data_IF_448397442694
#
_entry.id   IF_448397442694
#
_cell.length_a   1.000
_cell.length_b   1.000
_cell.length_c   1.000
_cell.angle_alpha   90.00
_cell.angle_beta   90.00
_cell.angle_gamma   90.00
#
_symmetry.space_group_name_H-M   'P 1'
#
loop_
_entity.id
_entity.type
_entity.pdbx_description
1 polymer ?
#
# COMPACT_ATOMS: atom_id res chain seq x y z
N UNK A 1 20.23 -45.33 -5.69
CA UNK A 1 19.89 -43.86 -5.08
C UNK A 1 18.59 -44.07 -4.67
N UNK A 2 17.79 -43.48 -3.78
CA UNK A 2 16.53 -43.57 -3.76
C UNK A 2 15.92 -42.14 -4.09
N UNK A 3 14.72 -42.33 -4.65
CA UNK A 3 14.15 -40.85 -5.21
C UNK A 3 13.70 -40.21 -3.59
N UNK A 4 14.00 -39.08 -3.37
CA UNK A 4 13.50 -38.12 -1.67
C UNK A 4 11.77 -38.85 -1.99
N UNK A 5 11.55 -38.73 -0.81
CA UNK A 5 9.76 -38.48 -0.80
C UNK A 5 9.51 -37.33 -0.97
N UNK A 6 8.70 -36.92 -1.64
CA UNK A 6 7.93 -35.39 -2.28
C UNK A 6 6.69 -35.88 -1.52
N UNK A 7 6.07 -34.36 -0.94
CA UNK A 7 5.11 -34.35 -0.36
C UNK A 7 4.41 -32.85 -1.01
N UNK A 8 3.09 -32.75 -1.18
CA UNK A 8 2.37 -32.14 -2.19
C UNK A 8 1.73 -31.25 -1.08
N UNK A 9 1.33 -29.71 -1.34
CA UNK A 9 0.61 -28.89 -0.47
C UNK A 9 0.22 -27.73 -1.19
N UNK A 10 -0.90 -27.62 -0.90
CA UNK A 10 -1.94 -26.14 -1.53
C UNK A 10 -2.00 -25.53 -0.84
N UNK A 11 -1.82 -23.62 -0.82
CA UNK A 11 -1.80 -22.68 -0.13
C UNK A 11 -2.30 -21.42 -0.86
N UNK A 12 -3.50 -21.73 -0.32
CA UNK A 12 -4.56 -20.41 -1.04
C UNK A 12 -3.88 -18.71 -0.39
N UNK A 13 -3.52 -18.19 -1.25
CA UNK A 13 -3.42 -16.34 -0.85
C UNK A 13 -4.55 -15.43 -1.02
N UNK A 14 -4.04 -15.03 0.50
CA UNK A 14 -5.62 -13.61 0.59
C UNK A 14 -5.13 -12.11 0.18
N UNK A 15 -3.92 -12.02 0.26
CA UNK A 15 -3.01 -10.34 -0.01
C UNK A 15 -2.70 -10.40 -0.85
N UNK A 16 -1.48 -11.22 -1.42
CA UNK A 16 -0.48 -11.64 -2.51
C UNK A 16 -0.70 -12.48 -3.55
N UNK A 17 -0.60 -11.81 -4.78
CA UNK A 17 -0.82 -12.55 -6.39
C UNK A 17 0.37 -13.74 -6.40
N UNK A 18 -0.35 -14.99 -6.63
CA UNK A 18 0.52 -16.73 -6.60
C UNK A 18 1.77 -16.38 -7.96
N UNK A 19 1.30 -15.55 -8.66
CA UNK A 19 2.54 -15.27 -10.22
C UNK A 19 3.30 -14.83 -9.24
N UNK A 20 3.36 -13.37 -8.87
CA UNK A 20 4.40 -12.92 -8.19
C UNK A 20 5.13 -13.65 -7.10
N UNK A 21 4.56 -13.93 -6.06
CA UNK A 21 5.22 -14.68 -5.03
C UNK A 21 6.11 -15.83 -5.59
N UNK A 22 5.45 -16.90 -7.08
CA UNK A 22 6.12 -17.77 -7.51
C UNK A 22 7.48 -17.29 -7.68
N UNK A 23 7.68 -16.25 -8.67
CA UNK A 23 8.86 -15.61 -8.38
C UNK A 23 9.92 -15.38 -7.31
N UNK A 24 9.04 -14.85 -6.37
CA UNK A 24 9.87 -14.80 -5.33
C UNK A 24 10.34 -16.23 -4.56
N UNK A 25 9.84 -17.17 -4.96
CA UNK A 25 10.00 -18.71 -4.16
C UNK A 25 10.72 -19.35 -4.70
N UNK A 26 10.76 -19.39 -6.31
CA UNK A 26 11.55 -20.38 -7.26
C UNK A 26 12.66 -20.97 -7.00
N UNK A 27 13.99 -19.71 -6.64
CA UNK A 27 14.82 -20.13 -6.03
C UNK A 27 14.85 -20.86 -4.45
N UNK A 28 14.18 -21.22 -4.00
CA UNK A 28 14.06 -21.97 -2.95
C UNK A 28 13.30 -23.06 -2.72
N UNK A 29 13.38 -23.84 -4.32
CA UNK A 29 12.58 -25.37 -4.35
C UNK A 29 13.94 -25.79 -4.63
N UNK A 30 13.87 -27.51 -4.12
CA UNK A 30 14.93 -28.48 -4.67
C UNK A 30 15.03 -28.53 -5.84
N UNK A 31 16.28 -29.25 -6.35
CA UNK A 31 16.42 -30.18 -7.59
C UNK A 31 14.92 -30.67 -7.90
N UNK A 32 14.05 -31.03 -6.82
CA UNK A 32 12.99 -32.24 -7.83
C UNK A 32 11.80 -31.49 -7.28
N UNK A 33 11.86 -30.93 -6.75
CA UNK A 33 11.01 -29.98 -6.31
C UNK A 33 10.17 -29.32 -7.54
N UNK A 34 8.88 -28.56 -7.39
CA UNK A 34 7.58 -28.17 -8.52
C UNK A 34 7.26 -27.20 -7.47
N UNK A 35 6.63 -25.74 -8.70
CA UNK A 35 5.98 -25.15 -8.24
C UNK A 35 5.25 -24.55 -9.04
N UNK A 36 3.25 -24.94 -8.78
CA UNK A 36 2.32 -24.55 -9.96
C UNK A 36 1.83 -23.63 -8.85
N UNK A 37 0.72 -22.89 -10.24
CA UNK A 37 -0.16 -22.23 -9.92
C UNK A 37 -1.26 -21.86 -10.34
N UNK A 38 -2.68 -22.30 -9.57
CA UNK A 38 -3.39 -22.15 -9.96
C UNK A 38 -4.14 -20.95 -9.97
N UNK A 39 -4.20 -20.01 -10.86
CA UNK A 39 -4.57 -18.32 -11.10
C UNK A 39 -6.03 -18.51 -11.36
N UNK A 40 -6.92 -19.54 -10.70
CA UNK A 40 -8.56 -18.89 -10.61
C UNK A 40 -8.94 -18.88 -9.10
N UNK A 41 -7.84 -19.55 -8.36
CA UNK A 41 -7.80 -19.86 -7.04
C UNK A 41 -6.96 -18.86 -6.04
N UNK A 42 -6.13 -18.36 -6.82
CA UNK A 42 -4.83 -17.49 -6.38
C UNK A 42 -4.37 -18.56 -5.39
N UNK A 43 -3.88 -20.10 -5.91
CA UNK A 43 -3.55 -20.46 -5.00
C UNK A 43 -1.69 -21.11 -5.74
N UNK A 44 -1.06 -21.44 -4.40
CA UNK A 44 0.22 -21.81 -4.74
C UNK A 44 0.24 -23.39 -4.92
N UNK A 45 0.33 -24.34 -5.47
CA UNK A 45 0.92 -26.06 -4.95
C UNK A 45 2.43 -26.36 -5.07
N UNK A 46 2.60 -26.70 -3.85
CA UNK A 46 4.06 -26.95 -3.98
C UNK A 46 4.48 -28.28 -3.82
N UNK A 47 5.01 -28.93 -4.47
CA UNK A 47 5.67 -30.17 -4.15
C UNK A 47 7.19 -30.34 -4.27
N UNK A 48 7.62 -30.90 -2.72
CA UNK A 48 8.82 -30.86 -2.52
C UNK A 48 9.36 -31.53 -1.62
N UNK A 49 10.24 -32.07 -0.82
CA UNK A 49 10.88 -32.66 0.34
C UNK A 49 10.12 -32.05 1.46
N UNK A 50 10.16 -32.52 2.45
CA UNK A 50 8.91 -32.17 3.54
C UNK A 50 9.78 -31.20 4.21
N UNK A 51 10.94 -30.85 4.78
CA UNK A 51 11.64 -30.50 5.09
C UNK A 51 11.94 -28.58 4.33
N UNK A 52 11.96 -28.71 3.34
CA UNK A 52 11.95 -27.37 2.39
C UNK A 52 10.19 -26.87 2.07
N UNK A 53 9.09 -27.94 1.85
CA UNK A 53 7.78 -27.46 2.30
C UNK A 53 7.66 -26.66 3.23
N UNK A 54 8.19 -26.95 4.47
CA UNK A 54 8.02 -26.48 5.74
C UNK A 54 8.80 -25.42 5.23
N UNK A 55 9.95 -25.02 5.12
CA UNK A 55 10.51 -23.85 4.78
C UNK A 55 9.53 -22.94 4.01
N UNK A 56 9.20 -23.38 2.77
CA UNK A 56 8.53 -22.28 2.06
C UNK A 56 7.12 -22.17 2.98
N UNK A 57 6.24 -23.02 3.22
CA UNK A 57 4.95 -22.54 3.61
C UNK A 57 5.27 -21.44 4.71
N UNK A 58 6.07 -21.49 5.73
CA UNK A 58 6.71 -20.20 6.62
C UNK A 58 6.73 -19.10 5.89
N UNK A 59 7.83 -19.03 4.85
CA UNK A 59 7.99 -17.97 3.83
C UNK A 59 6.71 -17.29 3.34
N UNK A 60 5.99 -17.93 2.72
CA UNK A 60 4.60 -17.64 2.26
C UNK A 60 3.58 -17.14 3.42
N UNK A 61 3.72 -18.03 4.34
CA UNK A 61 2.56 -17.18 5.71
C UNK A 61 2.90 -16.24 6.13
N UNK A 62 4.50 -15.63 6.20
CA UNK A 62 5.19 -14.51 6.28
C UNK A 62 4.77 -13.23 5.69
N UNK A 63 5.09 -13.50 4.07
CA UNK A 63 5.10 -12.89 2.89
C UNK A 63 3.60 -12.28 2.62
N UNK A 64 2.45 -13.35 2.61
CA UNK A 64 0.91 -12.92 2.67
C UNK A 64 0.29 -12.34 4.15
N UNK A 65 1.03 -11.40 4.00
CA UNK A 65 0.73 -10.54 5.25
C UNK A 65 -0.07 -9.34 4.94
N UNK A 66 -1.09 -9.11 5.98
CA UNK A 66 -2.37 -7.41 5.51
C UNK A 66 -1.07 -6.62 5.07
N UNK A 67 -1.25 -5.90 4.20
CA UNK A 67 -0.44 -4.55 4.21
C UNK A 67 -0.60 -3.50 5.14
N UNK A 68 0.27 -2.64 5.13
CA UNK A 68 0.16 -1.56 6.73
C UNK A 68 -0.79 -0.54 5.48
N UNK A 69 -1.67 0.18 6.19
CA UNK A 69 -2.46 1.02 5.85
C UNK A 69 -2.00 2.28 6.35
N UNK A 70 -1.80 3.25 5.86
CA UNK A 70 -0.99 4.71 5.99
C UNK A 70 -2.16 5.73 5.61
N UNK A 71 -2.59 6.17 6.60
CA UNK A 71 -2.94 7.80 6.36
C UNK A 71 -2.47 8.60 6.27
N UNK A 72 -3.13 9.78 5.75
CA UNK A 72 -2.67 10.55 4.52
C UNK A 72 -3.79 11.70 5.15
N UNK A 73 -3.50 12.56 5.61
CA UNK A 73 -3.53 14.15 6.51
C UNK A 73 -3.51 15.01 5.89
N UNK A 74 -4.26 15.84 5.00
CA UNK A 74 -3.98 17.02 4.41
C UNK A 74 -4.70 18.42 5.24
N UNK A 75 -4.22 19.24 5.70
CA UNK A 75 -5.05 20.55 6.11
C UNK A 75 -4.65 21.61 5.58
N UNK A 76 -5.18 22.60 4.03
CA UNK A 76 -5.63 23.41 3.78
C UNK A 76 -5.56 24.63 4.27
N UNK A 77 -5.03 25.52 4.30
CA UNK A 77 -5.04 26.99 4.71
C UNK A 77 -5.68 28.36 3.74
N UNK A 78 -6.19 28.63 3.63
CA UNK A 78 -5.89 29.69 2.95
C UNK A 78 -6.31 30.97 3.96
N UNK A 79 -5.44 32.20 3.48
CA UNK A 79 -5.81 33.66 3.93
C UNK A 79 -5.72 34.57 3.54
N UNK A 80 -7.06 35.66 3.25
CA UNK A 80 -7.27 36.56 2.65
C UNK A 80 -7.11 37.50 3.45
N UNK A 81 -6.52 38.63 3.52
CA UNK A 81 -6.39 39.86 3.97
C UNK A 81 -7.47 41.16 3.41
N UNK A 82 -8.19 41.09 4.35
CA UNK A 82 -8.65 42.35 3.40
C UNK A 82 -8.50 43.60 3.73
N UNK A 83 -7.47 44.47 3.60
CA UNK A 83 -7.31 45.70 4.26
C UNK A 83 -7.76 46.97 3.60
N UNK A 84 -8.89 47.06 3.70
CA UNK A 84 -9.73 48.27 3.60
C UNK A 84 -9.94 49.59 4.13
N UNK A 85 -8.82 50.79 4.29
CA UNK A 85 -8.73 51.80 4.92
C UNK A 85 -9.41 53.09 4.23
N UNK A 86 -10.40 53.43 4.39
CA UNK A 86 -10.61 54.73 3.83
C UNK A 86 -10.81 55.85 4.88
N UNK A 87 -10.24 56.84 5.07
CA UNK A 87 -9.91 57.90 5.49
C UNK A 87 -10.54 59.23 4.49
N UNK A 88 -11.56 59.88 5.01
CA UNK A 88 -12.48 60.88 4.29
C UNK A 88 -12.31 62.34 5.17
N UNK A 89 -12.09 62.94 4.73
CA UNK A 89 -12.05 64.57 5.23
C UNK A 89 -13.52 65.34 4.74
N UNK A 90 -14.14 65.66 5.58
CA UNK A 90 -15.23 66.38 5.28
C UNK A 90 -15.05 68.14 5.58
N UNK A 91 -14.91 68.33 4.14
CA UNK A 91 -14.97 69.84 4.15
C UNK A 91 -15.86 70.73 4.13
N UNK A 92 -17.45 70.11 4.47
CA UNK A 92 -18.38 71.09 4.59
C UNK A 92 -18.67 71.72 6.12
N UNK A 93 -17.82 71.34 6.79
CA UNK A 93 -17.66 71.80 8.78
C UNK A 93 -16.67 72.85 8.34
N UNK A 94 -16.01 73.02 7.08
CA UNK A 94 -14.46 74.27 7.07
C UNK A 94 -15.80 75.32 6.34
N UNK A 95 -16.49 75.37 5.77
CA UNK A 95 -17.16 76.70 5.25
C UNK A 95 -17.99 76.99 5.93
N UNK A 96 -17.15 78.13 6.52
CA UNK A 96 -17.89 79.33 7.85
C UNK A 96 -18.62 79.59 6.80
N UNK A 97 -20.60 79.48 6.24
CA UNK A 97 -21.23 80.33 5.97
C UNK A 97 -21.24 81.78 6.76
N UNK A 98 -20.33 82.65 6.39
CA UNK A 98 -20.44 84.48 6.25
C UNK A 98 -20.62 84.77 5.10
N UNK A 99 -21.63 84.93 4.89
CA UNK A 99 -22.07 85.75 3.39
C UNK A 99 -23.36 86.89 4.11
N UNK A 100 -22.87 88.12 3.91
CA UNK A 100 -23.32 89.29 4.07
C UNK A 100 -25.18 89.29 3.78
#
# INVERSE_FOLDING_TARGET
MESPDLFVKTVTLKFLDAKNLRIAIAGMVSEHGIISIDGKSNSLIVCDTKENLEKILTQIKKADRTPKQIMVEVVILDVQLDDDTEIGINWDLLSDKTYD
#
